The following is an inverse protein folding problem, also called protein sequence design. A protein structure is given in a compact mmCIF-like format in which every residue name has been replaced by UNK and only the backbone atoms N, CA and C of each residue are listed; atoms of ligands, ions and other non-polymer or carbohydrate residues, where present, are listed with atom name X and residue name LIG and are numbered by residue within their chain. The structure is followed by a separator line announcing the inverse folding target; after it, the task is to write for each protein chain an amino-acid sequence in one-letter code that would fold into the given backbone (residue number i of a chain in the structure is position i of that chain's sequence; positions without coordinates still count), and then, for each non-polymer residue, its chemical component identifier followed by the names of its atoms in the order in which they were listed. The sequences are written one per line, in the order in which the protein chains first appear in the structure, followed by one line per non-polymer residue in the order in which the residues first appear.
data_IF_347401661308
#
_entry.id   IF_347401661308
#
_cell.length_a   1.000
_cell.length_b   1.000
_cell.length_c   1.000
_cell.angle_alpha   90.00
_cell.angle_beta   90.00
_cell.angle_gamma   90.00
#
_symmetry.space_group_name_H-M   'P 1'
#
loop_
_entity.id
_entity.type
_entity.pdbx_description
1 polymer ?
#
# COMPACT_ATOMS: atom_id res chain seq x y z
N UNK A 1 -43.83 15.65 -39.04
CA UNK A 1 -45.39 15.08 -38.64
C UNK A 1 -46.07 15.89 -37.89
N UNK A 2 -46.49 16.83 -38.33
CA UNK A 2 -48.11 16.92 -39.12
C UNK A 2 -49.12 16.53 -37.21
N UNK A 3 -50.03 16.60 -36.67
CA UNK A 3 -51.07 18.43 -36.68
C UNK A 3 -51.20 18.04 -35.66
N UNK A 4 -51.55 19.45 -34.56
CA UNK A 4 -52.87 19.85 -34.69
C UNK A 4 -52.32 21.37 -34.16
N UNK A 5 -52.19 22.51 -34.99
CA UNK A 5 -52.69 24.03 -34.28
C UNK A 5 -53.99 24.29 -34.98
N UNK A 6 -54.32 24.52 -33.99
CA UNK A 6 -55.77 25.55 -34.40
C UNK A 6 -56.65 26.46 -33.62
N UNK A 7 -56.40 27.39 -33.65
CA UNK A 7 -57.48 28.52 -33.43
C UNK A 7 -58.84 28.63 -32.28
N UNK A 8 -58.97 29.15 -31.31
CA UNK A 8 -59.65 30.06 -31.92
C UNK A 8 -59.75 31.43 -30.41
N UNK A 9 -58.54 32.53 -30.25
CA UNK A 9 -59.31 33.30 -29.35
C UNK A 9 -59.72 34.41 -29.95
N UNK A 10 -60.77 34.71 -29.98
CA UNK A 10 -62.17 35.77 -30.88
C UNK A 10 -63.61 34.85 -30.62
N UNK A 11 -64.05 35.42 -29.56
CA UNK A 11 -65.44 35.52 -29.87
C UNK A 11 -66.06 36.54 -29.19
N UNK A 12 -65.93 37.85 -29.12
CA UNK A 12 -66.62 39.05 -28.57
C UNK A 12 -67.45 39.63 -29.59
N UNK A 13 -68.55 39.66 -29.43
CA UNK A 13 -69.72 39.76 -30.15
C UNK A 13 -70.69 39.96 -29.11
N UNK A 14 -70.99 41.07 -28.80
CA UNK A 14 -71.78 42.00 -29.07
C UNK A 14 -72.91 41.45 -28.57
N UNK A 15 -73.72 42.31 -27.67
CA UNK A 15 -75.08 43.22 -27.85
C UNK A 15 -76.14 41.86 -28.23
N UNK A 16 -77.33 41.90 -27.34
CA UNK A 16 -78.37 42.30 -27.02
C UNK A 16 -79.16 42.86 -26.13
N UNK A 17 -79.06 43.58 -26.49
CA UNK A 17 -79.89 44.44 -25.26
C UNK A 17 -81.36 44.33 -25.30
N UNK A 18 -82.66 43.44 -24.84
CA UNK A 18 -83.55 43.70 -24.77
C UNK A 18 -83.94 43.73 -23.40
N UNK A 19 -83.86 44.96 -23.00
CA UNK A 19 -84.66 45.51 -21.74
C UNK A 19 -85.76 46.10 -22.35
N UNK A 20 -87.26 45.48 -22.19
CA UNK A 20 -88.42 45.64 -22.41
C UNK A 20 -89.30 45.23 -21.42
N UNK A 21 -89.39 45.82 -20.54
CA UNK A 21 -90.74 46.69 -20.03
C UNK A 21 -91.59 46.11 -20.04
N UNK A 22 -92.35 45.21 -19.22
CA UNK A 22 -93.84 45.14 -19.07
C UNK A 22 -94.16 45.27 -17.50
N UNK A 23 -94.54 46.63 -17.55
CA UNK A 23 -95.80 47.48 -16.36
C UNK A 23 -96.80 46.62 -16.89
N UNK A 24 -97.34 46.32 -15.23
CA UNK A 24 -97.79 47.11 -14.50
C UNK A 24 -98.03 45.63 -13.78
N UNK A 25 -99.18 45.84 -12.30
CA UNK A 25 -99.11 46.99 -11.51
C UNK A 25 -98.61 46.15 -9.75
N UNK A 26 -98.19 46.75 -8.66
CA UNK A 26 -98.47 46.36 -7.70
C UNK A 26 -99.24 45.95 -6.67
N UNK A 27 -99.45 44.82 -5.97
CA UNK A 27 -100.58 44.26 -5.14
C UNK A 27 -99.69 44.00 -4.09
N UNK A 28 -100.06 43.87 -2.69
CA UNK A 28 -99.13 44.55 -1.26
C UNK A 28 -99.07 42.70 -1.17
N UNK A 29 -97.98 42.81 -0.46
CA UNK A 29 -98.16 42.16 0.89
C UNK A 29 -96.52 42.27 1.70
N UNK A 30 -96.11 43.42 2.37
CA UNK A 30 -94.64 43.53 2.83
C UNK A 30 -94.75 42.10 4.14
N UNK A 31 -93.56 41.64 3.88
CA UNK A 31 -93.00 40.67 4.65
C UNK A 31 -91.59 40.54 4.19
N UNK A 32 -91.13 41.69 4.80
CA UNK A 32 -89.69 41.64 5.47
C UNK A 32 -88.73 40.48 5.20
N UNK A 33 -87.82 40.96 4.04
CA UNK A 33 -86.78 40.40 3.49
C UNK A 33 -85.90 41.13 2.11
N UNK A 34 -84.52 40.52 2.25
CA UNK A 34 -84.15 41.00 0.85
C UNK A 34 -84.12 39.80 -0.13
N UNK A 35 -84.63 40.09 -1.77
CA UNK A 35 -85.67 38.57 -2.10
C UNK A 35 -84.31 37.45 -2.52
N UNK A 36 -83.07 37.97 -2.19
CA UNK A 36 -81.96 37.04 -2.22
C UNK A 36 -81.84 35.98 -0.90
N UNK A 37 -82.89 36.39 -0.23
CA UNK A 37 -83.04 35.26 1.08
C UNK A 37 -84.28 34.77 1.83
N UNK A 38 -85.26 34.89 0.27
CA UNK A 38 -86.22 34.06 0.65
C UNK A 38 -85.95 32.41 0.98
N UNK A 39 -86.09 31.80 2.13
CA UNK A 39 -86.22 30.33 1.74
C UNK A 39 -86.50 29.00 0.81
N UNK A 40 -87.17 29.56 0.30
CA UNK A 40 -87.72 28.70 -0.53
C UNK A 40 -87.15 27.84 -1.74
N UNK A 41 -86.49 28.79 -2.58
CA UNK A 41 -85.17 27.70 -3.00
C UNK A 41 -83.73 27.17 -2.80
N UNK A 42 -83.56 27.54 -1.29
CA UNK A 42 -82.90 26.74 -0.36
C UNK A 42 -82.38 25.70 -0.46
N UNK A 43 -83.69 24.84 -0.46
CA UNK A 43 -83.51 23.51 -0.86
C UNK A 43 -82.88 22.73 -1.75
N UNK A 44 -83.31 23.26 -2.93
CA UNK A 44 -82.89 23.30 -3.92
C UNK A 44 -81.45 22.89 -4.30
N UNK A 45 -81.24 24.48 -3.85
CA UNK A 45 -79.53 24.47 -4.24
C UNK A 45 -78.69 23.97 -3.28
N UNK A 46 -78.88 23.74 -2.04
CA UNK A 46 -78.70 22.52 -1.28
C UNK A 46 -78.58 21.14 -2.28
N UNK A 47 -79.58 20.76 -2.26
CA UNK A 47 -79.17 19.00 -2.97
C UNK A 47 -78.44 19.48 -4.38
N UNK A 48 -78.45 20.38 -5.20
CA UNK A 48 -77.56 20.27 -6.40
C UNK A 48 -76.12 20.32 -5.91
N UNK A 49 -75.79 21.53 -4.60
CA UNK A 49 -74.80 21.63 -3.95
C UNK A 49 -74.24 20.29 -3.72
N UNK A 50 -75.09 19.35 -2.86
CA UNK A 50 -74.84 18.63 -2.05
C UNK A 50 -74.10 17.20 -3.21
N UNK A 51 -75.33 17.19 -4.18
CA UNK A 51 -74.68 16.27 -5.75
C UNK A 51 -73.08 16.47 -6.17
N UNK A 52 -73.20 18.13 -6.43
CA UNK A 52 -71.88 18.55 -7.62
C UNK A 52 -70.86 18.20 -6.38
N UNK A 53 -70.75 17.97 -5.27
CA UNK A 53 -69.70 18.36 -4.01
C UNK A 53 -69.55 17.03 -3.59
N UNK A 54 -70.93 15.78 -3.99
CA UNK A 54 -70.58 14.41 -3.78
C UNK A 54 -69.41 13.67 -5.31
N UNK A 55 -69.87 14.50 -6.60
CA UNK A 55 -69.26 13.84 -7.46
C UNK A 55 -68.09 14.25 -7.34
N UNK A 56 -67.55 15.23 -7.35
CA UNK A 56 -65.87 16.32 -7.09
C UNK A 56 -65.51 15.31 -5.84
N UNK A 57 -66.11 15.32 -4.94
CA UNK A 57 -65.27 14.28 -3.88
C UNK A 57 -65.24 13.17 -4.19
N UNK A 58 -65.94 12.10 -5.05
CA UNK A 58 -65.34 11.07 -5.77
C UNK A 58 -64.25 11.04 -6.33
N UNK A 59 -64.52 11.82 -7.33
CA UNK A 59 -62.97 12.56 -8.03
C UNK A 59 -62.17 12.59 -7.87
N UNK A 60 -62.03 13.21 -6.59
CA UNK A 60 -60.78 13.85 -6.04
C UNK A 60 -59.88 12.63 -4.86
N UNK A 61 -60.87 11.71 -4.51
CA UNK A 61 -60.33 10.27 -3.51
C UNK A 61 -60.38 9.32 -3.87
N UNK A 62 -60.22 9.26 -5.88
CA UNK A 62 -60.23 8.21 -6.71
C UNK A 62 -59.06 8.36 -7.47
N UNK A 63 -58.47 9.60 -7.72
CA UNK A 63 -57.32 10.34 -8.76
C UNK A 63 -56.35 11.34 -7.71
N UNK A 64 -56.96 12.26 -7.71
CA UNK A 64 -55.51 13.05 -6.46
C UNK A 64 -55.19 12.86 -5.55
N UNK A 65 -55.75 11.87 -4.51
CA UNK A 65 -55.46 11.23 -3.35
C UNK A 65 -54.16 10.38 -3.52
N UNK A 66 -54.78 8.83 -4.57
CA UNK A 66 -53.62 8.02 -4.49
C UNK A 66 -52.28 8.75 -5.78
N UNK A 67 -52.43 9.41 -6.48
CA UNK A 67 -51.39 10.03 -7.16
C UNK A 67 -50.29 10.94 -6.51
N UNK A 68 -50.97 11.70 -5.70
CA UNK A 68 -49.73 12.16 -4.39
C UNK A 68 -49.59 11.33 -3.57
N UNK A 69 -50.03 10.00 -3.20
CA UNK A 69 -49.49 8.88 -2.31
C UNK A 69 -48.41 7.95 -2.92
N UNK A 70 -48.59 7.96 -4.56
CA UNK A 70 -47.66 7.13 -4.97
C UNK A 70 -46.36 8.21 -5.32
N UNK A 71 -46.19 9.13 -5.12
CA UNK A 71 -45.28 10.32 -5.32
C UNK A 71 -44.52 9.64 -3.80
N UNK A 72 -45.03 10.11 -2.57
CA UNK A 72 -44.69 9.84 -1.40
C UNK A 72 -43.91 8.68 -0.91
N UNK A 73 -44.77 7.60 -1.53
CA UNK A 73 -43.90 6.00 -1.58
C UNK A 73 -42.78 6.01 -2.47
N UNK A 74 -42.84 6.36 -3.49
CA UNK A 74 -41.60 6.68 -4.62
C UNK A 74 -40.73 7.75 -3.92
N UNK A 75 -40.78 8.68 -3.45
CA UNK A 75 -39.35 9.26 -2.69
C UNK A 75 -38.99 8.69 -1.17
N UNK A 76 -39.97 7.80 -0.75
CA UNK A 76 -39.26 7.34 0.70
C UNK A 76 -39.23 5.92 0.05
N UNK A 77 -39.04 5.15 -0.58
CA UNK A 77 -38.78 4.15 -1.43
C UNK A 77 -37.12 4.47 -2.06
N UNK A 78 -36.99 5.33 -2.93
CA UNK A 78 -35.88 6.25 -3.31
C UNK A 78 -34.81 6.65 -1.93
N UNK A 79 -35.47 7.17 -0.79
CA UNK A 79 -34.25 7.75 0.10
C UNK A 79 -33.78 6.45 0.58
N UNK A 80 -34.85 5.59 0.81
CA UNK A 80 -34.61 4.33 1.70
C UNK A 80 -33.41 2.93 0.84
N UNK A 81 -33.41 3.18 -0.38
CA UNK A 81 -32.60 2.12 -1.30
C UNK A 81 -31.13 3.25 -1.44
N UNK A 82 -31.21 4.17 -1.19
CA UNK A 82 -30.01 5.05 -1.41
C UNK A 82 -29.07 4.72 0.09
N UNK A 83 -29.92 5.17 1.25
CA UNK A 83 -29.90 4.80 2.46
C UNK A 83 -29.00 3.31 2.45
N UNK A 84 -29.65 2.29 2.23
CA UNK A 84 -29.10 1.70 2.32
C UNK A 84 -27.60 0.71 1.19
N UNK A 85 -27.71 1.62 0.25
CA UNK A 85 -26.94 1.83 -0.58
C UNK A 85 -25.74 2.27 -0.36
N UNK A 86 -26.39 3.01 0.64
CA UNK A 86 -24.91 4.16 1.15
C UNK A 86 -23.72 3.14 2.37
N UNK A 87 -24.96 2.58 3.39
CA UNK A 87 -24.34 1.80 4.24
C UNK A 87 -23.80 0.74 3.59
N UNK A 88 -23.94 -0.23 2.63
CA UNK A 88 -23.16 -0.86 1.77
C UNK A 88 -21.90 -0.54 1.78
N UNK A 89 -22.17 0.53 1.06
CA UNK A 89 -20.68 1.35 0.33
C UNK A 89 -19.64 1.63 1.39
N UNK A 90 -20.63 2.13 2.68
CA UNK A 90 -19.51 2.64 3.83
C UNK A 90 -19.07 1.34 4.52
N UNK A 91 -19.78 0.29 4.28
CA UNK A 91 -19.25 -1.22 5.15
C UNK A 91 -18.21 -1.67 4.35
N UNK A 92 -18.48 -1.73 2.55
CA UNK A 92 -17.22 -2.22 1.95
C UNK A 92 -15.99 -1.02 2.22
N UNK A 93 -16.13 -0.08 2.04
CA UNK A 93 -14.76 1.03 1.83
C UNK A 93 -14.34 0.69 3.36
N UNK A 94 -14.77 0.60 4.95
CA UNK A 94 -14.49 0.01 5.87
C UNK A 94 -13.34 -1.18 5.65
N UNK A 95 -14.22 -2.44 5.08
CA UNK A 95 -13.22 -3.80 4.83
C UNK A 95 -11.89 -3.31 4.04
N UNK A 96 -12.69 -2.50 2.68
CA UNK A 96 -11.36 -2.33 2.04
C UNK A 96 -10.25 -1.85 2.58
N UNK A 97 -10.26 -0.72 3.71
CA UNK A 97 -9.24 0.11 4.52
C UNK A 97 -8.93 -0.90 5.70
N UNK A 98 -9.28 -1.88 6.21
CA UNK A 98 -9.32 -2.73 6.92
C UNK A 98 -8.19 -3.40 6.54
N UNK A 99 -8.21 -4.50 4.97
CA UNK A 99 -7.39 -5.15 4.27
C UNK A 99 -6.01 -4.73 3.78
N UNK A 100 -6.12 -2.85 3.55
CA UNK A 100 -5.31 -2.43 3.01
C UNK A 100 -3.89 -2.21 4.27
N UNK A 101 -4.64 -1.48 5.95
CA UNK A 101 -3.86 -1.47 6.75
C UNK A 101 -3.21 -3.04 6.92
N UNK A 102 -3.94 -4.04 7.08
CA UNK A 102 -3.56 -5.39 7.09
C UNK A 102 -2.82 -5.87 6.37
N UNK A 103 -2.95 -5.33 5.06
CA UNK A 103 -1.75 -5.76 3.93
C UNK A 103 -0.44 -4.98 3.95
N UNK A 104 -0.55 -3.70 4.57
CA UNK A 104 0.72 -2.67 4.76
C UNK A 104 1.18 -3.14 5.92
N UNK A 105 0.85 -3.84 6.94
CA UNK A 105 1.06 -4.34 8.73
C UNK A 105 2.20 -5.99 7.82
N UNK A 106 1.38 -6.82 6.81
CA UNK A 106 2.17 -7.52 6.47
C UNK A 106 2.97 -7.13 5.43
N UNK A 107 3.26 -6.47 4.68
CA UNK A 107 4.58 -6.14 3.86
C UNK A 107 5.61 -5.32 5.16
N UNK A 108 5.47 -4.41 5.73
CA UNK A 108 6.15 -3.79 6.99
C UNK A 108 7.26 -5.52 7.17
N UNK A 109 6.35 -6.70 8.18
CA UNK A 109 6.49 -6.84 9.08
C UNK A 109 7.41 -8.44 7.41
N UNK A 110 6.93 -8.41 6.66
CA UNK A 110 8.20 -9.64 5.57
C UNK A 110 9.29 -8.36 5.05
N UNK A 111 9.17 -7.41 4.70
CA UNK A 111 10.16 -6.61 4.88
C UNK A 111 11.49 -6.69 6.32
N UNK A 112 10.98 -6.03 7.32
CA UNK A 112 11.68 -6.21 8.20
C UNK A 112 12.02 -7.54 8.65
N UNK A 113 11.43 -8.76 8.47
CA UNK A 113 11.98 -10.00 8.67
C UNK A 113 13.62 -10.41 7.55
N UNK A 114 12.48 -9.85 6.05
CA UNK A 114 13.56 -10.41 4.97
C UNK A 114 15.32 -9.35 5.34
N UNK A 115 14.94 -8.49 5.70
CA UNK A 115 15.98 -7.81 5.70
C UNK A 115 16.81 -8.33 7.20
N UNK A 116 16.47 -8.89 8.34
CA UNK A 116 16.80 -9.32 9.28
C UNK A 116 18.10 -10.56 9.00
N UNK A 117 17.00 -11.54 7.72
CA UNK A 117 17.44 -12.73 7.30
C UNK A 117 18.60 -12.24 7.03
N UNK A 118 18.71 -11.26 5.64
CA UNK A 118 20.27 -10.85 5.26
C UNK A 118 21.24 -10.81 6.01
N UNK A 119 21.32 -9.65 6.96
CA UNK A 119 22.23 -9.34 7.82
C UNK A 119 22.07 -10.61 8.59
N UNK A 120 21.83 -11.94 8.90
CA UNK A 120 22.17 -12.73 9.56
C UNK A 120 22.95 -13.46 8.13
N UNK A 121 22.61 -13.61 7.51
CA UNK A 121 22.96 -14.59 6.27
C UNK A 121 24.58 -13.72 5.82
N UNK A 122 24.61 -12.78 5.63
CA UNK A 122 25.84 -11.63 5.50
C UNK A 122 26.70 -12.05 6.88
N UNK A 123 26.46 -11.71 7.90
CA UNK A 123 27.13 -12.22 9.54
C UNK A 123 27.65 -12.96 9.05
N UNK A 124 27.18 -14.05 8.48
CA UNK A 124 27.68 -15.98 8.76
C UNK A 124 28.51 -16.09 7.64
N UNK A 125 28.12 -15.53 6.67
CA UNK A 125 28.96 -15.20 5.28
C UNK A 125 30.73 -14.47 5.43
N UNK A 126 30.35 -13.45 6.73
CA UNK A 126 31.65 -12.66 6.77
C UNK A 126 32.51 -13.36 8.03
N UNK A 127 31.69 -14.12 9.01
CA UNK A 127 32.52 -15.50 10.12
C UNK A 127 32.96 -15.89 9.45
N UNK A 128 32.89 -16.85 8.27
CA UNK A 128 33.21 -18.08 7.01
C UNK A 128 33.99 -17.73 6.02
N UNK A 129 34.24 -16.23 5.81
CA UNK A 129 34.70 -15.91 5.27
C UNK A 129 36.52 -15.69 5.91
N UNK A 130 35.89 -14.91 6.68
CA UNK A 130 37.32 -14.48 7.92
C UNK A 130 38.19 -15.86 8.54
N UNK A 131 37.37 -17.05 8.35
CA UNK A 131 37.77 -18.19 9.06
C UNK A 131 38.46 -19.09 8.26
N UNK A 132 38.42 -18.82 7.11
CA UNK A 132 38.81 -19.47 5.69
C UNK A 132 39.99 -18.89 5.65
N UNK A 133 40.06 -17.30 5.31
CA UNK A 133 40.92 -16.48 5.54
C UNK A 133 42.00 -16.94 6.55
N UNK A 134 41.52 -16.82 7.88
CA UNK A 134 42.90 -17.11 8.79
C UNK A 134 43.21 -18.23 8.28
N UNK A 135 42.64 -19.36 8.36
CA UNK A 135 43.26 -20.74 8.14
C UNK A 135 43.85 -20.60 6.90
N UNK A 136 44.00 -20.14 5.45
CA UNK A 136 44.75 -19.95 4.25
C UNK A 136 46.41 -19.08 4.92
N UNK A 137 45.52 -18.17 5.82
CA UNK A 137 47.34 -16.98 6.68
C UNK A 137 47.91 -18.10 7.21
N UNK A 138 47.39 -18.54 7.83
CA UNK A 138 48.33 -19.82 9.11
C UNK A 138 48.69 -20.44 8.12
N UNK A 139 47.93 -21.46 6.95
CA UNK A 139 49.10 -22.64 6.34
C UNK A 139 49.86 -21.87 5.38
N UNK A 140 49.93 -20.48 4.96
CA UNK A 140 51.20 -19.50 4.24
C UNK A 140 52.38 -19.17 5.13
N UNK A 141 51.56 -18.80 6.50
CA UNK A 141 52.60 -18.31 7.19
C UNK A 141 53.86 -19.70 8.04
N UNK A 142 53.09 -20.98 8.11
CA UNK A 142 53.97 -21.45 8.13
C UNK A 142 54.75 -22.69 6.73
N UNK A 143 54.19 -22.30 5.61
CA UNK A 143 55.26 -22.45 4.61
C UNK A 143 56.08 -21.92 4.67
N UNK A 144 55.98 -20.20 4.90
CA UNK A 144 56.88 -19.28 4.75
C UNK A 144 58.11 -18.70 5.75
N UNK A 145 57.63 -19.46 7.08
CA UNK A 145 58.33 -20.44 7.82
C UNK A 145 59.04 -21.22 7.88
N UNK A 146 59.30 -22.03 7.12
CA UNK A 146 59.33 -23.37 6.74
C UNK A 146 60.70 -23.20 6.02
N UNK A 147 60.05 -22.70 4.64
CA UNK A 147 61.03 -22.31 3.29
C UNK A 147 62.04 -21.03 4.63
N UNK A 148 62.16 -20.19 5.68
CA UNK A 148 62.91 -19.04 5.89
C UNK A 148 63.78 -20.47 6.98
N UNK A 149 63.26 -21.46 7.56
CA UNK A 149 64.77 -22.24 8.40
C UNK A 149 65.47 -23.07 6.94
N UNK A 150 64.85 -23.53 5.97
CA UNK A 150 66.00 -23.95 4.93
C UNK A 150 66.66 -23.39 4.39
N UNK A 151 66.18 -22.06 4.39
CA UNK A 151 67.19 -20.95 3.86
C UNK A 151 68.36 -20.71 4.57
N UNK A 152 68.39 -20.25 5.76
CA UNK A 152 68.79 -20.31 6.90
C UNK A 152 69.42 -21.67 6.94
N UNK A 153 69.39 -22.81 6.73
CA UNK A 153 70.27 -23.74 6.80
C UNK A 153 70.89 -24.49 6.06
N UNK A 154 70.66 -23.87 4.67
CA UNK A 154 71.33 -23.68 3.09
C UNK A 154 72.86 -22.48 3.56
N UNK A 155 72.18 -21.17 3.77
CA UNK A 155 73.19 -20.24 4.16
C UNK A 155 74.25 -20.44 5.16
N UNK A 156 73.89 -22.13 6.33
CA UNK A 156 75.04 -21.77 7.22
C UNK A 156 75.97 -23.29 6.74
N UNK A 157 75.57 -23.95 5.59
CA UNK A 157 75.97 -25.04 5.19
C UNK A 157 77.28 -23.77 4.26
N UNK A 158 76.72 -22.98 3.46
CA UNK A 158 77.44 -22.07 2.91
C UNK A 158 78.32 -21.47 3.06
N UNK A 159 78.09 -21.19 4.36
CA UNK A 159 79.07 -20.06 5.37
C UNK A 159 80.28 -21.10 5.90
N UNK A 160 79.66 -22.40 6.47
CA UNK A 160 80.73 -23.60 6.65
C UNK A 160 81.89 -23.88 5.47
N UNK A 161 81.31 -23.84 4.48
CA UNK A 161 81.81 -24.52 3.30
C UNK A 161 82.75 -22.87 3.04
N UNK A 162 82.62 -22.21 2.87
CA UNK A 162 83.64 -20.57 2.58
C UNK A 162 84.57 -20.33 3.88
N UNK A 163 84.24 -21.09 5.00
CA UNK A 163 84.99 -20.79 6.28
C UNK A 163 86.06 -22.20 5.55
N UNK A 164 85.51 -23.41 5.56
CA UNK A 164 86.54 -24.22 4.86
C UNK A 164 87.60 -24.25 4.12
N UNK A 165 87.32 -23.13 2.88
CA UNK A 165 88.03 -22.70 1.62
C UNK A 165 88.97 -21.51 2.28
N UNK A 166 88.46 -20.66 2.96
CA UNK A 166 89.19 -19.50 3.66
C UNK A 166 90.44 -20.29 4.80
N UNK A 167 89.81 -21.08 5.87
CA UNK A 167 91.16 -21.72 7.20
C UNK A 167 91.73 -22.10 6.06
N UNK A 168 92.05 -23.13 4.58
CA UNK A 168 92.29 -24.48 3.78
C UNK A 168 93.61 -23.09 3.41
N UNK A 169 93.22 -22.24 2.85
CA UNK A 169 93.97 -21.32 1.60
C UNK A 169 94.80 -20.37 3.08
N UNK A 170 94.56 -20.37 4.17
CA UNK A 170 95.08 -19.65 4.99
C UNK A 170 96.14 -20.90 5.33
N UNK A 171 95.88 -21.61 5.71
CA UNK A 171 96.93 -22.74 6.11
C UNK A 171 97.67 -23.02 5.13
N UNK A 172 97.96 -23.26 3.71
CA UNK A 172 98.07 -23.07 2.77
C UNK A 172 99.48 -22.27 2.21
N UNK A 173 99.08 -20.73 2.72
CA UNK A 173 99.68 -19.75 2.38
C UNK A 173 100.93 -19.66 3.79
N UNK A 174 100.33 -20.35 5.03
CA UNK A 174 101.96 -20.63 6.21
C UNK A 174 102.61 -21.82 5.77
N UNK A 175 102.34 -22.73 5.58
CA UNK A 175 103.07 -23.91 5.57
C UNK A 175 103.85 -24.22 4.55
N UNK A 176 103.40 -23.09 3.29
CA UNK A 176 103.94 -23.58 1.61
C UNK A 176 103.38 -24.95 1.03
N UNK A 177 102.54 -25.30 1.32
CA UNK A 177 102.15 -26.74 0.98
C UNK A 177 100.60 -26.80 0.56
N UNK A 178 100.05 -27.77 -0.07
CA UNK A 178 98.41 -27.51 -0.54
C UNK A 178 98.13 -28.22 0.39
N UNK A 179 97.13 -27.75 1.59
CA UNK A 179 96.10 -28.12 2.29
C UNK A 179 94.78 -28.56 2.00
N UNK A 180 94.53 -29.86 2.06
CA UNK A 180 93.63 -30.50 1.46
C UNK A 180 91.87 -29.85 1.90
N UNK A 181 91.43 -29.38 1.27
CA UNK A 181 89.95 -28.90 1.12
C UNK A 181 89.25 -29.85 2.03
N UNK A 182 89.12 -31.25 1.59
CA UNK A 182 88.32 -32.62 2.40
C UNK A 182 88.19 -32.34 4.00
N UNK A 183 89.83 -32.53 4.22
CA UNK A 183 90.10 -32.71 5.27
C UNK A 183 89.85 -31.43 6.57
N UNK A 184 90.18 -30.32 5.96
CA UNK A 184 89.44 -28.80 6.77
C UNK A 184 88.14 -29.09 7.00
N UNK A 185 87.38 -29.07 5.50
CA UNK A 185 85.87 -29.67 5.73
C UNK A 185 85.52 -30.50 6.87
N UNK A 186 85.94 -31.38 6.95
CA UNK A 186 85.58 -32.71 8.29
C UNK A 186 85.90 -32.21 9.67
N UNK A 187 87.38 -31.63 9.94
CA UNK A 187 87.70 -30.94 11.00
C UNK A 187 86.69 -29.50 11.21
N UNK A 188 86.09 -29.06 10.71
CA UNK A 188 85.13 -27.83 10.86
C UNK A 188 83.82 -28.65 11.30
N UNK A 189 83.05 -29.82 10.26
CA UNK A 189 81.96 -30.33 10.45
C UNK A 189 82.09 -31.25 12.24
N UNK A 190 83.00 -31.29 12.82
CA UNK A 190 83.50 -32.33 13.66
C UNK A 190 83.19 -31.18 15.04
N UNK A 191 83.90 -30.20 14.67
CA UNK A 191 84.00 -28.60 15.89
C UNK A 191 82.70 -28.21 16.08
N UNK A 192 81.76 -28.45 14.76
CA UNK A 192 80.26 -27.76 15.01
C UNK A 192 79.36 -28.53 15.93
N UNK A 193 79.27 -30.08 15.48
CA UNK A 193 78.91 -31.05 16.32
C UNK A 193 79.25 -31.07 17.60
N UNK A 194 80.64 -30.83 17.91
CA UNK A 194 80.76 -30.28 19.70
C UNK A 194 80.61 -29.63 20.25
N UNK A 195 80.14 -28.16 19.30
CA UNK A 195 79.46 -27.17 20.17
C UNK A 195 78.21 -27.13 20.04
N UNK A 196 77.34 -28.24 19.39
CA UNK A 196 76.09 -28.01 19.49
C UNK A 196 75.34 -29.71 20.19
N UNK A 197 75.91 -30.19 20.31
CA UNK A 197 76.03 -31.24 21.47
C UNK A 197 76.22 -30.83 23.08
N UNK A 198 77.44 -29.68 23.24
CA UNK A 198 77.23 -29.13 24.26
C UNK A 198 76.30 -28.35 24.56
N UNK A 199 76.04 -27.99 24.17
CA UNK A 199 74.78 -26.66 23.94
C UNK A 199 73.09 -27.48 24.71
N UNK A 200 72.97 -28.87 24.22
CA UNK A 200 71.95 -29.59 24.55
C UNK A 200 72.04 -30.33 25.68
N UNK A 201 73.29 -30.25 26.25
CA UNK A 201 73.62 -30.70 27.83
C UNK A 201 73.58 -29.96 28.95
N UNK A 202 73.92 -28.97 28.99
CA UNK A 202 73.24 -27.63 29.48
C UNK A 202 71.90 -27.15 29.37
#
# INVERSE_FOLDING_TARGET
MKRIAILSLASYVAMTSLVMAASDPHGEDAKGGLPQFEPDWFASQIFWLAIAFAVLYIFFTNKTLPDISAVIDNRKNHIQSDLETAEKLAAEADQVQQIYHTSLAKAQDKASNELKKVENDMSKAAEEAAEEYRARSEKELKKAEAKILQAQDLAMDDMNSIAAEVASAAVSKIIGGKADVKKAKSIVESLNQKTTSKAKAA
#
